data_IF_034024300737
#
_entry.id   IF_034024300737
#
_cell.length_a   1.000
_cell.length_b   1.000
_cell.length_c   1.000
_cell.angle_alpha   90.00
_cell.angle_beta   90.00
_cell.angle_gamma   90.00
#
_symmetry.space_group_name_H-M   'P 1'
#
loop_
_entity.id
_entity.type
_entity.pdbx_description
1 polymer ?
#
# COMPACT_ATOMS: atom_id res chain seq x y z
N UNK A 1 12.55 23.45 9.22
CA UNK A 1 11.17 23.14 9.92
C UNK A 1 10.18 23.26 8.58
N UNK A 2 9.74 22.29 9.12
CA UNK A 2 8.42 21.97 8.44
C UNK A 2 7.19 23.46 8.92
N UNK A 3 6.78 24.39 7.75
CA UNK A 3 6.00 25.41 8.30
C UNK A 3 4.67 24.60 8.38
N UNK A 4 3.90 25.01 9.46
CA UNK A 4 2.18 25.11 10.14
C UNK A 4 1.12 24.30 8.79
N UNK A 5 2.00 24.54 7.52
CA UNK A 5 0.72 24.47 6.63
C UNK A 5 1.38 22.51 5.94
N UNK A 6 2.45 22.34 5.96
CA UNK A 6 2.69 20.65 5.76
C UNK A 6 2.06 20.45 7.25
N UNK A 7 1.84 20.60 8.40
CA UNK A 7 0.92 19.43 9.46
C UNK A 7 -0.40 19.39 9.04
N UNK A 8 -0.69 20.57 8.87
CA UNK A 8 -2.80 20.45 8.39
C UNK A 8 -2.53 19.90 7.22
N UNK A 9 -1.95 19.55 6.12
CA UNK A 9 -1.67 18.88 4.79
C UNK A 9 -1.73 17.47 5.45
N UNK A 10 -0.63 16.94 6.29
CA UNK A 10 -0.81 15.53 6.60
C UNK A 10 -1.72 15.11 7.56
N UNK A 11 -2.67 16.06 8.98
CA UNK A 11 -3.69 15.81 9.14
C UNK A 11 -5.38 15.02 7.89
N UNK A 12 -5.46 16.35 7.14
CA UNK A 12 -6.01 15.87 6.29
C UNK A 12 -6.14 14.90 5.45
N UNK A 13 -4.81 14.55 4.94
CA UNK A 13 -4.87 13.11 4.26
C UNK A 13 -4.65 11.91 4.99
N UNK A 14 -4.35 11.83 6.39
CA UNK A 14 -4.63 11.27 7.59
C UNK A 14 -6.34 10.85 7.80
N UNK A 15 -6.94 11.78 7.58
CA UNK A 15 -8.58 11.95 7.88
C UNK A 15 -9.25 10.90 6.41
N UNK A 16 -8.63 11.43 5.45
CA UNK A 16 -9.11 11.16 3.97
C UNK A 16 -8.88 9.66 4.19
N UNK A 17 -7.35 9.16 4.52
CA UNK A 17 -7.20 7.65 4.58
C UNK A 17 -7.67 7.12 5.33
N UNK A 18 -8.36 7.47 6.32
CA UNK A 18 -9.43 6.84 7.70
C UNK A 18 -10.55 6.74 6.59
N UNK A 19 -11.19 7.45 6.27
CA UNK A 19 -12.35 7.64 5.42
C UNK A 19 -12.45 6.78 4.24
N UNK A 20 -11.67 6.51 3.33
CA UNK A 20 -11.74 5.76 2.22
C UNK A 20 -11.28 3.97 2.58
N UNK A 21 -10.39 4.22 4.12
CA UNK A 21 -10.22 2.81 5.01
C UNK A 21 -11.39 2.06 5.73
N UNK A 22 -12.24 2.80 5.88
CA UNK A 22 -13.18 2.73 6.35
C UNK A 22 -14.59 1.97 5.51
N UNK A 23 -14.61 3.22 4.23
CA UNK A 23 -15.62 2.40 3.28
C UNK A 23 -15.23 1.60 2.50
N UNK A 24 -13.78 0.84 2.47
CA UNK A 24 -13.55 -0.02 2.00
C UNK A 24 -13.73 -1.15 2.51
N UNK A 25 -13.27 -0.97 3.84
CA UNK A 25 -14.41 -2.22 4.82
C UNK A 25 -15.64 -2.43 5.35
N UNK A 26 -16.05 -0.94 4.95
CA UNK A 26 -18.39 -1.42 4.83
C UNK A 26 -18.04 -2.72 3.51
N UNK A 27 -17.81 -2.14 2.77
CA UNK A 27 -18.24 -2.69 1.45
C UNK A 27 -17.23 -4.05 0.96
N UNK A 28 -16.56 -4.38 2.10
CA UNK A 28 -15.59 -5.80 1.77
C UNK A 28 -16.32 -6.73 1.79
N UNK A 29 -17.79 -6.98 2.69
CA UNK A 29 -18.21 -8.15 2.23
C UNK A 29 -17.44 -9.68 3.23
N UNK A 30 -16.58 -9.09 4.35
CA UNK A 30 -15.93 -9.84 4.62
C UNK A 30 -14.78 -10.89 4.05
N UNK A 31 -14.48 -9.95 3.19
CA UNK A 31 -13.40 -10.64 1.92
C UNK A 31 -11.79 -10.01 2.58
N UNK A 32 -11.47 -11.07 3.20
CA UNK A 32 -10.07 -10.82 4.02
C UNK A 32 -9.07 -9.81 3.63
N UNK A 33 -9.11 -9.73 2.21
CA UNK A 33 -8.20 -8.98 1.65
C UNK A 33 -8.69 -7.08 1.45
N UNK A 34 -10.08 -7.28 1.37
CA UNK A 34 -10.66 -5.89 1.77
C UNK A 34 -10.15 -5.22 2.80
N UNK A 35 -10.47 -6.26 4.05
CA UNK A 35 -10.36 -6.33 4.88
C UNK A 35 -9.07 -5.29 5.52
N UNK A 36 -8.25 -5.95 5.39
CA UNK A 36 -6.46 -6.03 4.87
C UNK A 36 -6.58 -4.68 4.69
N UNK A 37 -6.50 -4.04 3.33
CA UNK A 37 -6.88 -2.71 2.85
C UNK A 37 -7.58 -1.65 3.63
N UNK A 38 -8.17 -1.68 3.86
CA UNK A 38 -9.32 -0.95 4.35
C UNK A 38 -8.55 -0.71 6.01
N UNK A 39 -8.15 -1.85 6.68
CA UNK A 39 -7.56 -1.80 7.87
C UNK A 39 -6.02 -0.90 8.58
N UNK A 40 -5.61 -1.09 7.27
CA UNK A 40 -3.96 -0.71 7.35
C UNK A 40 -4.42 1.12 6.95
N UNK A 41 -4.89 1.45 5.41
CA UNK A 41 -5.28 2.63 5.46
C UNK A 41 -6.33 3.46 6.86
N UNK A 42 -6.55 2.73 7.84
CA UNK A 42 -7.29 3.28 8.59
C UNK A 42 -6.24 3.41 9.70
N UNK A 43 -5.87 2.39 9.69
CA UNK A 43 -4.63 2.68 11.21
C UNK A 43 -3.52 3.36 10.44
N UNK A 44 -2.81 3.40 9.33
CA UNK A 44 -1.69 4.50 8.88
C UNK A 44 -2.49 6.00 8.47
N UNK A 45 -3.72 6.16 8.44
CA UNK A 45 -4.71 7.74 8.41
C UNK A 45 -4.94 7.95 9.66
N UNK A 46 -5.04 7.10 10.96
CA UNK A 46 -5.30 7.16 12.08
C UNK A 46 -3.51 8.13 13.00
N UNK A 47 -2.52 7.40 12.25
CA UNK A 47 -1.41 7.66 12.70
C UNK A 47 -0.96 8.68 12.19
N UNK A 48 -1.43 9.02 10.94
CA UNK A 48 -1.15 10.54 10.58
C UNK A 48 -1.56 11.73 10.82
N UNK A 49 -2.82 11.62 10.92
CA UNK A 49 -3.90 12.27 12.34
C UNK A 49 -2.69 12.42 13.37
N UNK A 50 -2.44 11.49 14.05
CA UNK A 50 -1.84 12.00 15.90
C UNK A 50 -0.61 12.62 15.35
N UNK A 51 0.10 12.13 14.39
CA UNK A 51 1.40 12.77 14.22
C UNK A 51 1.20 14.25 14.24
N UNK A 52 0.35 14.43 13.09
CA UNK A 52 0.00 15.71 12.81
C UNK A 52 -0.90 16.67 14.25
N UNK A 53 -1.50 16.07 14.75
CA UNK A 53 -2.13 16.97 16.08
C UNK A 53 -0.95 17.21 17.31
N UNK A 54 -0.31 15.79 17.18
CA UNK A 54 1.00 16.32 18.23
C UNK A 54 1.92 16.70 17.98
N UNK A 55 2.22 17.15 16.79
CA UNK A 55 3.21 17.99 15.94
C UNK A 55 4.60 17.57 16.14
N UNK A 56 4.37 16.46 15.89
CA UNK A 56 5.80 15.56 16.10
C UNK A 56 6.36 15.48 15.09
N UNK A 57 7.58 15.50 14.59
CA UNK A 57 8.87 15.80 13.91
C UNK A 57 9.24 14.19 13.38
N UNK A 58 8.38 13.62 12.52
CA UNK A 58 8.61 12.75 11.86
C UNK A 58 10.39 13.13 11.25
N UNK A 59 11.52 12.28 11.96
CA UNK A 59 12.96 12.65 11.33
C UNK A 59 12.99 12.83 9.39
N UNK A 60 14.14 13.41 9.06
CA UNK A 60 14.48 12.51 7.64
C UNK A 60 14.23 11.34 7.49
N UNK A 61 15.03 10.53 8.36
CA UNK A 61 15.64 9.02 8.44
C UNK A 61 14.01 8.48 8.43
N UNK A 62 13.32 9.03 8.99
CA UNK A 62 12.20 7.68 9.18
C UNK A 62 11.56 7.85 8.03
N UNK A 63 11.44 9.45 7.24
CA UNK A 63 10.70 9.06 5.85
C UNK A 63 11.75 8.80 4.73
N UNK A 64 12.90 8.30 4.88
CA UNK A 64 13.68 7.66 4.02
C UNK A 64 13.41 5.98 4.27
N UNK A 65 13.08 5.58 5.26
CA UNK A 65 12.58 4.23 5.44
C UNK A 65 11.43 3.92 5.31
N UNK A 66 10.38 5.18 5.53
CA UNK A 66 9.13 4.77 4.97
C UNK A 66 8.93 4.67 3.86
N UNK A 67 10.05 5.52 2.84
CA UNK A 67 9.83 5.36 1.14
C UNK A 67 10.73 4.19 0.70
N UNK A 68 11.31 3.67 1.08
CA UNK A 68 12.38 2.50 1.05
C UNK A 68 11.89 1.63 1.13
N UNK A 69 11.04 1.40 2.31
CA UNK A 69 9.89 -0.02 2.93
C UNK A 69 8.76 -0.11 1.44
N UNK A 70 8.08 1.40 1.70
CA UNK A 70 7.24 1.26 0.51
C UNK A 70 7.80 0.84 -1.11
N UNK A 71 8.37 1.25 -1.64
CA UNK A 71 9.30 0.94 -2.51
C UNK A 71 9.48 -0.48 -2.68
N UNK A 72 9.80 -1.42 -1.57
CA UNK A 72 10.02 -2.55 -1.36
C UNK A 72 9.12 -3.37 -1.37
N UNK A 73 8.52 -3.17 -0.82
CA UNK A 73 6.66 -4.08 -0.88
C UNK A 73 6.63 -3.97 -2.06
N UNK A 74 6.31 -2.46 -2.24
CA UNK A 74 5.66 -2.61 -4.29
C UNK A 74 6.12 -2.91 -5.09
N UNK A 75 7.47 -3.19 -4.77
CA UNK A 75 8.49 -3.92 -6.00
C UNK A 75 8.31 -5.58 -5.41
N UNK A 76 8.33 -6.10 -4.65
CA UNK A 76 7.97 -7.30 -4.13
C UNK A 76 5.98 -7.55 -4.28
N UNK A 77 5.12 -6.80 -4.63
CA UNK A 77 4.05 -6.46 -4.98
C UNK A 77 3.80 -7.53 -6.65
N UNK A 78 4.54 -6.01 -7.16
CA UNK A 78 4.56 -6.56 -8.66
C UNK A 78 5.28 -7.72 -9.20
N UNK A 79 6.32 -8.13 -8.57
CA UNK A 79 6.74 -9.56 -8.67
C UNK A 79 5.76 -11.07 -8.14
N UNK A 80 4.89 -10.57 -7.50
CA UNK A 80 4.65 -11.41 -7.25
C UNK A 80 3.19 -11.89 -8.12
N UNK A 81 2.83 -10.45 -8.90
CA UNK A 81 2.04 -10.88 -9.65
C UNK A 81 2.27 -11.22 -10.94
N UNK A 82 3.66 -10.97 -10.89
CA UNK A 82 3.98 -11.61 -12.67
C UNK A 82 4.48 -13.20 -12.41
N UNK A 83 4.56 -13.81 -11.25
CA UNK A 83 4.16 -15.36 -10.94
C UNK A 83 3.16 -15.86 -10.64
N UNK A 84 2.02 -14.93 -10.60
CA UNK A 84 0.54 -15.14 -10.10
C UNK A 84 -0.05 -14.97 -12.05
N UNK A 85 0.30 -14.82 -12.44
CA UNK A 85 -0.36 -14.28 -13.77
C UNK A 85 -0.04 -15.71 -14.66
N UNK A 86 1.30 -16.09 -14.05
CA UNK A 86 1.65 -17.47 -14.68
C UNK A 86 0.50 -18.66 -13.91
N UNK A 87 0.74 -18.98 -12.60
CA UNK A 87 -0.44 -19.43 -11.90
C UNK A 87 -1.49 -19.37 -11.75
N UNK A 88 -2.47 -18.20 -11.95
CA UNK A 88 -3.80 -17.40 -12.07
C UNK A 88 -4.66 -18.53 -13.54
N UNK A 89 -3.91 -18.56 -14.49
CA UNK A 89 -4.74 -19.45 -15.57
C UNK A 89 -4.82 -20.93 -15.49
N UNK A 90 -3.84 -21.73 -14.64
CA UNK A 90 -4.00 -23.01 -14.21
C UNK A 90 -4.95 -23.23 -13.36
N UNK A 91 -5.13 -22.20 -12.24
CA UNK A 91 -5.70 -22.47 -10.85
C UNK A 91 -7.29 -22.25 -10.71
N UNK A 92 -7.52 -20.63 -12.11
CA UNK A 92 -8.68 -20.06 -11.71
C UNK A 92 -9.89 -20.86 -12.60
N UNK A 93 -9.67 -21.43 -13.63
CA UNK A 93 -10.68 -22.25 -13.97
C UNK A 93 -11.62 -23.22 -13.72
N UNK A 94 -10.83 -23.51 -12.15
CA UNK A 94 -11.96 -24.10 -11.50
C UNK A 94 -12.33 -23.35 -9.92
N UNK A 95 -11.63 -22.86 -9.44
CA UNK A 95 -12.34 -22.12 -8.20
C UNK A 95 -12.42 -20.70 -7.40
N UNK A 96 -12.43 -19.91 -8.50
CA UNK A 96 -12.48 -18.09 -7.94
C UNK A 96 -11.49 -17.91 -6.90
N UNK A 97 -10.30 -17.27 -6.79
CA UNK A 97 -9.18 -17.03 -6.57
C UNK A 97 -9.78 -15.99 -5.32
N UNK A 98 -9.31 -15.88 -4.28
CA UNK A 98 -9.46 -14.31 -3.31
C UNK A 98 -9.09 -13.40 -3.02
N UNK A 99 -7.62 -12.86 -4.13
CA UNK A 99 -6.81 -11.95 -4.07
C UNK A 99 -6.73 -11.25 -5.53
N UNK A 100 -7.57 -11.35 -6.14
CA UNK A 100 -8.29 -10.48 -7.85
C UNK A 100 -7.81 -8.94 -7.72
N UNK A 101 -7.21 -7.94 -6.07
CA UNK A 101 -7.15 -7.06 -6.00
C UNK A 101 -5.23 -6.53 -6.25
N UNK A 102 -4.63 -7.57 -5.64
CA UNK A 102 -3.56 -7.81 -5.81
C UNK A 102 -3.44 -7.95 -6.63
N UNK A 103 -3.75 -8.33 -7.99
CA UNK A 103 -3.39 -8.18 -9.35
C UNK A 103 -3.10 -7.26 -9.95
N UNK A 104 -1.64 -6.50 -8.98
CA UNK A 104 -1.29 -5.67 -9.58
C UNK A 104 -0.56 -5.53 -11.47
N UNK A 105 -1.07 -5.02 -12.20
CA UNK A 105 -0.46 -4.51 -13.50
C UNK A 105 -1.30 -4.86 -15.07
N UNK A 106 -1.89 -6.37 -14.74
CA UNK A 106 -2.36 -6.79 -15.92
C UNK A 106 -3.73 -7.87 -16.37
N UNK A 107 -4.01 -6.93 -16.78
CA UNK A 107 -5.92 -7.51 -16.89
C UNK A 107 -5.74 -8.14 -18.54
N UNK A 108 -6.05 -9.32 -18.38
CA UNK A 108 -6.02 -10.49 -19.81
C UNK A 108 -7.63 -10.94 -19.73
N UNK A 109 -8.26 -10.63 -20.50
CA UNK A 109 -9.67 -10.73 -20.94
C UNK A 109 -9.43 -12.30 -21.43
N UNK A 110 -8.67 -12.78 -22.08
CA UNK A 110 -8.27 -14.36 -22.68
C UNK A 110 -6.94 -15.04 -22.95
N UNK A 111 -7.15 -16.40 -23.59
CA UNK A 111 -5.59 -16.61 -23.64
C UNK A 111 -4.88 -16.05 -24.50
N UNK A 112 -5.57 -15.62 -25.98
CA UNK A 112 -4.88 -14.62 -26.92
C UNK A 112 -4.31 -13.47 -26.53
N UNK A 113 -4.89 -13.05 -25.73
CA UNK A 113 -4.23 -11.90 -24.82
C UNK A 113 -3.14 -11.59 -23.52
N UNK A 114 -3.17 -13.16 -23.18
CA UNK A 114 -1.86 -13.48 -22.61
C UNK A 114 -0.89 -14.05 -23.01
N UNK A 115 -1.33 -14.72 -23.89
CA UNK A 115 0.13 -15.42 -25.42
C UNK A 115 0.82 -13.97 -25.85
N UNK A 116 -0.31 -12.66 -25.90
CA UNK A 116 0.49 -11.79 -27.03
C UNK A 116 1.35 -10.95 -26.12
N UNK A 117 0.75 -10.84 -24.35
CA UNK A 117 1.44 -10.23 -23.40
C UNK A 117 3.22 -11.01 -23.37
N UNK A 118 3.09 -12.22 -22.87
CA UNK A 118 4.22 -13.24 -22.56
C UNK A 118 5.01 -13.38 -24.20
N UNK A 119 4.48 -12.72 -25.60
CA UNK A 119 5.52 -12.94 -26.19
C UNK A 119 5.85 -11.43 -27.06
N UNK A 120 5.50 -10.60 -26.43
CA UNK A 120 6.14 -9.30 -26.52
C UNK A 120 5.57 -8.37 -25.09
N UNK A 121 7.00 -7.88 -24.44
CA UNK A 121 7.11 -7.55 -23.48
C UNK A 121 6.21 -5.77 -23.56
N UNK A 122 6.17 -5.04 -24.55
CA UNK A 122 6.07 -3.69 -24.81
C UNK A 122 4.15 -3.78 -24.59
N UNK A 123 3.78 -5.22 -24.86
CA UNK A 123 1.82 -4.93 -24.87
C UNK A 123 1.89 -5.22 -23.16
N UNK A 124 2.30 -6.01 -22.42
CA UNK A 124 2.14 -5.33 -21.03
C UNK A 124 2.45 -4.48 -20.31
N UNK A 125 2.82 -3.47 -21.12
CA UNK A 125 3.01 -1.17 -20.49
C UNK A 125 2.14 -1.28 -21.46
N UNK A 126 1.15 -1.72 -21.67
CA UNK A 126 -0.12 -1.06 -21.81
C UNK A 126 -1.64 -1.91 -21.60
N UNK A 127 -0.99 -3.15 -20.97
CA UNK A 127 -2.66 -3.16 -19.73
C UNK A 127 -2.62 -2.94 -18.49
N UNK A 128 -2.01 -1.60 -18.48
CA UNK A 128 -1.57 -1.02 -16.86
C UNK A 128 -2.70 -0.61 -16.19
N UNK A 129 -3.33 -1.00 -15.33
CA UNK A 129 -4.16 -0.29 -14.55
C UNK A 129 -2.86 0.37 -13.38
N UNK A 130 -2.56 1.76 -13.85
CA UNK A 130 -1.90 2.56 -12.95
C UNK A 130 -2.56 2.96 -11.62
N UNK A 131 -4.21 2.88 -11.77
CA UNK A 131 -5.16 2.81 -10.67
C UNK A 131 -4.49 2.16 -9.37
N UNK A 132 -4.58 0.95 -9.64
CA UNK A 132 -4.20 -0.07 -8.96
C UNK A 132 -3.00 -0.19 -8.31
N UNK A 133 -2.12 0.36 -9.20
CA UNK A 133 -0.71 1.33 -8.80
C UNK A 133 -0.37 2.05 -7.96
N UNK A 134 -1.22 2.91 -7.71
CA UNK A 134 -1.18 3.87 -7.07
C UNK A 134 -1.85 3.70 -5.59
N UNK A 135 -3.29 2.34 -5.68
CA UNK A 135 -3.82 1.81 -4.84
C UNK A 135 -2.77 1.36 -3.66
N UNK A 136 -1.85 0.31 -4.53
CA UNK A 136 -0.75 -0.76 -4.08
C UNK A 136 -0.07 -0.14 -3.49
N UNK A 137 0.59 0.80 -3.48
CA UNK A 137 1.49 1.81 -3.36
C UNK A 137 1.27 2.82 -1.88
N UNK A 138 -0.18 2.65 -2.00
CA UNK A 138 -0.57 3.69 -0.71
C UNK A 138 -0.75 2.78 0.43
N UNK A 139 -1.23 1.73 -0.15
CA UNK A 139 -1.39 0.05 0.92
C UNK A 139 -0.13 0.21 1.78
N UNK A 140 0.89 -0.08 0.95
CA UNK A 140 2.54 -0.19 1.36
C UNK A 140 3.02 0.68 2.19
N UNK A 141 2.89 2.28 1.86
CA UNK A 141 2.95 3.26 2.87
C UNK A 141 2.44 3.66 3.88
N UNK A 142 1.23 3.23 4.08
CA UNK A 142 0.67 3.12 4.80
C UNK A 142 1.22 2.08 6.05
N UNK A 143 1.20 0.51 5.70
CA UNK A 143 2.23 -0.25 6.39
C UNK A 143 3.43 0.03 6.90
N UNK A 144 4.22 0.71 5.81
CA UNK A 144 5.63 1.38 6.18
C UNK A 144 5.93 2.25 7.39
N UNK A 145 4.94 3.33 6.96
CA UNK A 145 4.35 3.92 8.59
C UNK A 145 4.48 3.61 9.68
N UNK A 146 3.03 2.28 9.72
CA UNK A 146 2.59 1.83 10.66
C UNK A 146 4.14 1.17 11.50
N UNK A 147 5.03 0.47 11.00
CA UNK A 147 6.65 0.10 11.39
C UNK A 147 7.33 1.22 12.07
N UNK A 148 7.55 2.35 10.81
CA UNK A 148 8.70 3.24 11.14
C UNK A 148 8.22 3.95 12.11
N UNK A 149 7.12 4.73 12.41
CA UNK A 149 7.15 5.73 12.94
C UNK A 149 6.84 5.15 14.56
N UNK A 150 5.88 4.20 14.94
CA UNK A 150 6.44 3.70 16.36
C UNK A 150 7.79 3.38 16.57
N UNK A 151 8.22 2.66 16.25
CA UNK A 151 9.95 2.15 16.10
C UNK A 151 11.11 3.32 16.45
N UNK A 152 10.73 4.08 16.07
CA UNK A 152 11.45 5.13 15.62
C UNK A 152 11.22 6.51 17.08
N UNK A 153 9.99 6.30 17.56
CA UNK A 153 9.62 6.45 18.94
C UNK A 153 10.17 6.28 20.23
N UNK A 154 9.91 4.44 19.56
CA UNK A 154 10.53 3.70 20.70
C UNK A 154 12.12 3.95 21.06
N UNK A 155 12.45 4.42 20.09
CA UNK A 155 13.84 4.54 20.33
C UNK A 155 14.63 5.69 20.77
N UNK A 156 13.95 6.75 19.97
CA UNK A 156 13.95 7.67 21.28
C UNK A 156 13.75 8.12 22.25
N UNK A 157 12.62 7.58 23.09
CA UNK A 157 12.15 7.40 24.18
C UNK A 157 13.28 6.37 25.12
N UNK A 158 13.95 5.20 24.33
CA UNK A 158 15.12 5.06 25.16
C UNK A 158 16.14 5.50 25.48
N UNK A 159 16.69 6.26 24.02
CA UNK A 159 17.73 7.13 24.54
C UNK A 159 18.11 8.12 25.17
N UNK A 160 16.77 8.86 25.73
CA UNK A 160 16.28 9.75 26.97
C UNK A 160 16.07 9.80 27.93
N UNK A 161 16.26 8.24 28.34
CA UNK A 161 16.31 7.03 29.53
C UNK A 161 17.27 7.31 29.95
N UNK A 162 18.59 6.98 28.96
CA UNK A 162 19.92 6.73 29.19
C UNK A 162 20.86 7.68 29.30
N UNK A 163 20.20 9.02 29.40
CA UNK A 163 20.94 10.79 30.12
C UNK A 163 20.13 10.83 31.18
#
# INVERSE_FOLDING_TARGET
MLSGMHLWAWGLFGVASVLVGAAALLQSGAQPHYVAFGTALCLGGALLVWVAVTARRVGRISWLATTALTLAGLFLSMLVVREDVCCMYGYHRGLGYPWAWLDSYATADNMAAIDAIRSDPAALEKSVDWLKVVLDGLFWWHVALLVVVPAMQARRRFQRQRL
#
